data_IF_624377788594
#
_entry.id   IF_624377788594
#
_cell.length_a   1.000
_cell.length_b   1.000
_cell.length_c   1.000
_cell.angle_alpha   90.00
_cell.angle_beta   90.00
_cell.angle_gamma   90.00
#
_symmetry.space_group_name_H-M   'P 1'
#
loop_
_entity.id
_entity.type
_entity.pdbx_description
1 polymer ?
#
# COMPACT_ATOMS: atom_id res chain seq x y z
N UNK A 1 8.20 -2.08 21.55
CA UNK A 1 8.04 -1.87 20.47
C UNK A 1 6.83 -1.81 19.60
N UNK A 2 5.96 -0.50 19.35
CA UNK A 2 4.77 -0.65 18.68
C UNK A 2 4.49 -0.82 17.17
N UNK A 3 4.06 -1.40 16.54
CA UNK A 3 4.43 -1.97 15.34
C UNK A 3 3.19 -1.59 14.40
N UNK A 4 3.23 -0.76 13.54
CA UNK A 4 2.07 -0.50 12.44
C UNK A 4 2.01 -0.98 11.05
N UNK A 5 1.06 -1.41 10.35
CA UNK A 5 0.70 -2.38 9.77
C UNK A 5 -0.14 -1.69 8.28
N UNK A 6 0.43 -1.64 7.33
CA UNK A 6 -0.73 -1.25 6.14
C UNK A 6 -0.94 -2.24 5.08
N UNK A 7 -1.49 -2.64 4.37
CA UNK A 7 -1.73 -3.61 3.20
C UNK A 7 -2.29 -2.50 2.20
N UNK A 8 -2.32 -2.87 0.98
CA UNK A 8 -2.55 -2.09 -0.19
C UNK A 8 -1.58 -3.11 -1.48
N UNK A 9 -2.74 -2.76 -2.49
CA UNK A 9 -1.95 -3.06 -3.75
C UNK A 9 -1.18 -1.91 -4.13
N UNK A 10 -1.47 -0.83 -3.78
CA UNK A 10 -0.64 0.02 -4.70
C UNK A 10 -0.81 -0.07 -6.23
N UNK A 11 -1.71 0.35 -7.05
CA UNK A 11 -1.77 -0.11 -8.21
C UNK A 11 -2.13 1.57 -8.98
N UNK A 12 -1.87 2.93 -8.78
CA UNK A 12 -0.45 3.17 -7.94
C UNK A 12 -0.37 3.41 -6.85
N UNK A 13 0.21 3.83 -5.94
CA UNK A 13 0.22 4.76 -4.93
C UNK A 13 0.09 6.26 -5.13
N UNK A 14 -1.33 6.10 -4.05
CA UNK A 14 -1.75 7.67 -4.08
C UNK A 14 -1.95 8.61 -2.61
N UNK A 15 -2.01 9.63 -2.70
CA UNK A 15 -2.42 10.18 -1.13
C UNK A 15 -2.85 9.72 -0.53
N UNK A 16 -4.55 9.13 -0.57
CA UNK A 16 -4.84 7.84 0.51
C UNK A 16 -4.45 6.98 0.86
N UNK A 17 -3.42 6.31 0.32
CA UNK A 17 -2.66 5.39 1.18
C UNK A 17 -1.24 6.24 1.93
N UNK A 18 -0.60 7.24 1.55
CA UNK A 18 0.36 7.66 2.37
C UNK A 18 -0.51 8.71 3.02
N UNK A 19 -1.82 8.97 3.98
CA UNK A 19 -2.24 9.61 4.60
C UNK A 19 -2.35 7.82 5.75
N UNK A 20 -2.48 6.66 5.26
CA UNK A 20 -2.32 5.48 6.13
C UNK A 20 -0.91 5.38 6.46
N UNK A 21 -0.37 5.46 5.64
CA UNK A 21 1.40 5.57 5.95
C UNK A 21 1.72 6.55 7.21
N UNK A 22 1.17 7.74 7.34
CA UNK A 22 1.80 9.19 7.84
C UNK A 22 1.05 8.72 9.52
N UNK A 23 0.28 8.45 9.31
CA UNK A 23 -0.53 7.81 10.49
C UNK A 23 0.12 7.37 11.62
N UNK A 24 0.61 5.55 10.77
CA UNK A 24 1.17 4.62 11.50
C UNK A 24 2.24 5.23 11.55
N UNK A 25 3.28 5.55 11.26
CA UNK A 25 4.52 6.60 11.07
C UNK A 25 4.38 7.19 12.37
N UNK A 26 2.90 7.94 12.62
CA UNK A 26 2.86 9.05 13.90
C UNK A 26 3.43 8.21 15.42
N UNK A 27 2.35 6.91 15.23
CA UNK A 27 1.80 6.00 16.17
C UNK A 27 2.75 4.78 16.65
N UNK A 28 3.65 4.60 15.83
CA UNK A 28 4.33 3.17 15.88
C UNK A 28 6.42 3.31 15.68
N UNK A 29 6.43 2.50 16.38
CA UNK A 29 8.07 2.47 16.56
C UNK A 29 8.55 2.07 15.27
N UNK A 30 7.84 1.23 14.14
CA UNK A 30 8.37 0.87 13.47
C UNK A 30 7.00 0.35 12.42
N UNK A 31 7.19 0.99 11.08
CA UNK A 31 5.97 0.55 9.83
C UNK A 31 5.86 -0.17 9.19
N UNK A 32 5.50 -1.27 8.38
CA UNK A 32 5.24 -2.02 7.28
C UNK A 32 3.87 -2.13 6.55
N UNK A 33 4.69 -1.55 4.83
CA UNK A 33 3.50 -1.25 4.46
C UNK A 33 3.68 -2.55 3.13
N UNK A 34 3.10 -3.63 3.31
CA UNK A 34 2.61 -4.80 2.35
C UNK A 34 2.08 -4.69 1.31
N UNK A 35 3.03 -4.68 -0.03
CA UNK A 35 2.28 -4.71 -1.26
C UNK A 35 1.64 -6.05 -1.49
N UNK A 36 0.02 -6.07 -1.20
CA UNK A 36 -0.51 -7.61 -2.14
C UNK A 36 -0.12 -7.72 -3.32
N UNK A 37 -1.30 -8.66 -3.81
CA UNK A 37 -0.89 -9.69 -5.36
C UNK A 37 0.53 -9.25 -5.76
N UNK A 38 1.72 -9.74 -5.30
CA UNK A 38 2.89 -9.49 -5.62
C UNK A 38 3.24 -9.90 -6.68
N UNK A 39 2.50 -11.40 -7.18
CA UNK A 39 2.66 -12.27 -7.78
C UNK A 39 1.53 -12.29 -8.79
N UNK A 40 0.98 -11.13 -9.06
CA UNK A 40 0.32 -10.82 -9.98
C UNK A 40 0.33 -10.00 -10.74
N UNK A 41 -0.09 -10.08 -12.33
CA UNK A 41 -0.07 -8.84 -13.49
C UNK A 41 -1.01 -9.60 -14.64
N UNK A 42 -1.87 -9.01 -14.24
CA UNK A 42 -3.13 -8.78 -15.37
C UNK A 42 -3.79 -7.64 -14.90
N UNK A 43 -4.93 -7.67 -15.67
CA UNK A 43 -6.10 -6.38 -15.87
C UNK A 43 -6.70 -5.70 -14.25
N UNK A 44 -6.64 -6.45 -13.57
CA UNK A 44 -6.86 -5.53 -12.02
C UNK A 44 -5.61 -5.15 -11.71
N UNK A 45 -4.34 -5.93 -11.41
CA UNK A 45 -3.39 -5.83 -11.30
C UNK A 45 -2.04 -5.21 -12.39
N UNK A 46 -2.14 -4.23 -13.37
CA UNK A 46 -1.93 -3.95 -14.35
C UNK A 46 -0.31 -2.99 -13.98
N UNK A 47 0.34 -2.84 -12.61
CA UNK A 47 1.50 -2.62 -12.52
C UNK A 47 2.38 -3.52 -11.73
N UNK A 48 3.19 -4.59 -12.48
CA UNK A 48 3.89 -4.85 -12.00
C UNK A 48 4.84 -4.37 -10.08
N UNK A 49 4.89 -5.81 -9.50
CA UNK A 49 4.98 -5.35 -8.43
C UNK A 49 6.74 -4.52 -8.19
N UNK A 50 7.55 -5.33 -9.21
CA UNK A 50 9.01 -4.02 -8.86
C UNK A 50 8.66 -2.46 -8.97
N UNK A 51 8.16 -2.05 -10.21
CA UNK A 51 7.20 -0.66 -9.75
C UNK A 51 6.66 -0.36 -9.20
N UNK A 52 5.51 -1.19 -8.56
CA UNK A 52 5.03 -0.74 -7.35
C UNK A 52 5.58 -0.44 -6.57
N UNK A 53 6.79 -0.88 -5.92
CA UNK A 53 7.88 -1.01 -4.48
C UNK A 53 8.59 0.06 -4.81
N UNK A 54 9.09 0.28 -5.88
CA UNK A 54 9.89 1.84 -6.20
C UNK A 54 9.07 3.17 -5.84
N UNK A 55 7.74 2.75 -6.77
CA UNK A 55 7.34 4.15 -6.71
C UNK A 55 6.72 4.04 -5.44
N UNK A 56 6.26 3.16 -4.21
CA UNK A 56 5.95 3.22 -2.82
C UNK A 56 7.16 4.01 -2.22
N UNK A 57 8.49 3.35 -2.73
CA UNK A 57 9.46 3.84 -1.48
C UNK A 57 9.65 5.14 -1.66
N UNK A 58 10.02 5.54 -2.70
CA UNK A 58 9.90 7.38 -3.52
C UNK A 58 8.98 7.91 -2.76
N UNK A 59 7.47 7.37 -2.84
CA UNK A 59 6.60 8.40 -2.60
C UNK A 59 6.50 8.46 -0.72
N UNK A 60 7.07 7.37 -0.24
CA UNK A 60 7.16 7.63 1.46
C UNK A 60 8.23 8.44 1.83
N UNK A 61 9.29 8.14 0.96
CA UNK A 61 10.62 8.82 1.57
C UNK A 61 10.16 10.67 1.33
N UNK A 62 9.80 10.54 0.05
CA UNK A 62 8.97 12.14 -0.11
C UNK A 62 8.25 12.95 1.25
N UNK A 63 7.17 12.14 1.45
CA UNK A 63 6.60 12.20 2.65
C UNK A 63 7.25 12.67 3.50
N UNK A 64 8.25 11.72 4.10
CA UNK A 64 9.16 11.63 5.39
C UNK A 64 9.83 13.08 5.44
N UNK A 65 10.61 13.33 4.61
CA UNK A 65 11.38 14.41 4.04
C UNK A 65 11.04 15.13 3.70
N UNK A 66 9.82 15.60 3.01
CA UNK A 66 8.79 16.93 2.30
C UNK A 66 9.96 17.03 0.66
N UNK A 67 10.68 16.31 0.65
CA UNK A 67 10.80 16.31 -0.73
C UNK A 67 11.74 15.18 -1.43
N UNK A 68 11.71 15.32 -2.59
CA UNK A 68 12.12 13.91 -3.80
C UNK A 68 12.87 13.53 -3.15
N UNK A 69 13.03 12.12 -3.57
CA UNK A 69 14.76 11.15 -3.06
C UNK A 69 15.25 11.45 -4.56
N UNK A 70 16.68 11.53 -4.26
CA UNK A 70 17.36 11.29 -6.37
C UNK A 70 17.10 10.47 -6.49
N UNK A 71 17.13 9.36 -5.85
CA UNK A 71 17.36 8.12 -6.41
C UNK A 71 16.26 6.65 -5.86
N UNK A 72 16.66 5.08 -5.63
CA UNK A 72 15.83 4.52 -5.06
C UNK A 72 16.80 3.83 -3.89
N UNK A 73 18.07 4.25 -3.76
CA UNK A 73 18.81 4.09 -2.88
C UNK A 73 18.56 5.07 -1.70
N UNK A 74 18.61 6.35 -2.24
CA UNK A 74 18.27 7.39 -1.17
C UNK A 74 17.09 7.23 -0.48
N UNK A 75 15.67 7.21 -1.35
CA UNK A 75 14.44 6.67 -0.80
C UNK A 75 14.77 5.39 0.50
N UNK A 76 14.95 4.25 -0.12
CA UNK A 76 15.72 3.41 1.17
C UNK A 76 16.13 3.85 2.23
N UNK A 77 17.58 4.79 2.63
CA UNK A 77 18.06 5.28 3.24
C UNK A 77 17.12 6.15 4.05
N UNK A 78 15.99 6.86 3.44
CA UNK A 78 15.38 7.65 4.20
C UNK A 78 13.95 6.73 4.52
N UNK A 79 13.93 5.67 4.25
CA UNK A 79 12.83 4.81 5.38
C UNK A 79 13.42 3.90 5.95
N UNK A 80 14.94 3.70 5.58
CA UNK A 80 15.76 2.93 6.83
C UNK A 80 15.74 4.03 8.77
N UNK A 81 15.97 5.36 7.91
CA UNK A 81 16.38 5.80 9.16
C UNK A 81 14.58 6.34 9.57
N UNK A 82 13.86 6.60 8.79
CA UNK A 82 12.38 6.81 9.51
C UNK A 82 11.52 5.13 10.17
N UNK A 83 12.36 4.27 9.74
CA UNK A 83 11.76 2.77 10.24
C UNK A 83 10.70 2.08 9.75
N UNK A 84 10.61 2.69 8.48
CA UNK A 84 9.36 2.21 7.29
C UNK A 84 10.22 0.92 6.39
N UNK A 85 9.69 0.03 6.84
CA UNK A 85 9.57 -1.11 5.54
C UNK A 85 8.48 -1.63 4.56
N UNK A 86 8.97 -1.64 3.08
CA UNK A 86 8.26 -1.97 1.71
C UNK A 86 8.27 -3.00 1.40
N UNK A 87 7.51 -4.16 1.64
CA UNK A 87 7.43 -5.41 1.50
C UNK A 87 6.59 -6.12 0.72
N UNK A 88 7.25 -6.84 -0.35
CA UNK A 88 5.73 -7.33 -1.39
C UNK A 88 5.15 -8.56 -0.45
N UNK A 89 4.12 -8.75 -0.43
CA UNK A 89 3.27 -10.00 -0.98
C UNK A 89 2.17 -10.45 -1.72
N UNK A 90 2.41 -12.13 -1.81
CA UNK A 90 1.99 -12.35 -3.17
C UNK A 90 0.58 -12.76 -2.40
N UNK A 91 -0.11 -13.07 -3.30
CA UNK A 91 -1.67 -13.87 -2.71
C UNK A 91 -2.17 -15.14 -2.33
N UNK A 92 -2.45 -15.41 -1.30
CA UNK A 92 -2.71 -16.83 -1.13
C UNK A 92 -3.16 -17.40 -2.60
N UNK A 93 -2.58 -18.70 -2.70
CA UNK A 93 -3.07 -19.30 -3.71
C UNK A 93 -4.25 -20.62 -4.45
N UNK A 94 -4.78 -20.40 -2.96
CA UNK A 94 -6.29 -20.63 -3.04
C UNK A 94 -7.14 -19.80 -3.22
N UNK A 95 -8.43 -20.27 -4.16
CA UNK A 95 -9.43 -19.28 -4.30
C UNK A 95 -10.33 -19.49 -2.97
N UNK A 96 -9.99 -19.95 -2.05
CA UNK A 96 -10.89 -20.27 -0.71
C UNK A 96 -11.13 -19.07 -0.56
N UNK A 97 -12.87 -18.64 -0.64
CA UNK A 97 -13.32 -16.97 -0.17
C UNK A 97 -13.25 -17.43 1.65
N UNK A 98 -12.73 -18.08 2.47
CA UNK A 98 -12.39 -18.17 3.89
C UNK A 98 -11.48 -16.90 4.22
N UNK A 99 -12.08 -15.79 4.90
CA UNK A 99 -11.70 -14.90 4.99
C UNK A 99 -10.76 -15.05 6.53
N UNK A 100 -10.45 -16.13 7.04
CA UNK A 100 -10.18 -16.47 8.24
C UNK A 100 -8.99 -16.99 8.02
N UNK A 101 -8.62 -17.95 6.56
CA UNK A 101 -7.43 -18.81 6.17
C UNK A 101 -6.29 -17.44 5.70
N UNK A 102 -6.97 -16.76 4.89
CA UNK A 102 -6.31 -15.20 4.50
C UNK A 102 -5.42 -14.43 5.79
N UNK A 103 -7.07 -14.18 6.55
CA UNK A 103 -6.67 -13.62 7.77
C UNK A 103 -5.33 -14.20 8.57
N UNK A 104 -5.22 -15.61 8.67
CA UNK A 104 -3.56 -16.37 9.16
C UNK A 104 -2.60 -16.38 8.30
N UNK A 105 -2.63 -16.07 6.78
CA UNK A 105 -1.56 -16.24 6.08
C UNK A 105 -1.27 -14.69 6.16
N UNK A 106 -1.79 -13.89 6.79
CA UNK A 106 -0.98 -12.29 6.86
C UNK A 106 -0.99 -12.56 7.66
N UNK A 107 -1.36 -13.04 8.57
CA UNK A 107 -1.00 -12.82 10.81
C UNK A 107 0.29 -13.00 10.37
N UNK A 108 0.90 -15.01 9.48
CA UNK A 108 2.14 -15.25 9.78
C UNK A 108 3.15 -14.28 8.75
N UNK A 109 2.66 -13.69 7.65
CA UNK A 109 3.54 -12.99 7.36
C UNK A 109 4.30 -11.59 8.03
N UNK A 110 3.22 -11.24 8.43
CA UNK A 110 3.42 -10.12 9.23
C UNK A 110 4.09 -10.25 10.45
N UNK A 111 4.00 -11.27 10.72
CA UNK A 111 4.72 -11.85 12.15
C UNK A 111 5.97 -12.23 12.01
N UNK A 112 6.45 -12.97 10.53
CA UNK A 112 7.60 -13.78 10.06
C UNK A 112 8.77 -12.07 9.92
N UNK A 113 7.86 -10.80 9.14
CA UNK A 113 8.70 -9.79 8.63
C UNK A 113 8.79 -8.92 9.67
N UNK A 114 8.22 -8.90 10.60
CA UNK A 114 8.17 -7.85 12.14
C UNK A 114 9.08 -8.24 13.21
N UNK A 115 8.43 -9.79 13.34
CA UNK A 115 9.06 -10.35 14.62
C UNK A 115 8.60 -10.27 15.87
N UNK A 116 7.31 -9.41 15.14
CA UNK A 116 6.31 -9.05 16.71
C UNK A 116 4.84 -9.68 16.17
N UNK A 117 4.58 -10.71 16.95
CA UNK A 117 3.16 -10.82 17.32
C UNK A 117 1.75 -9.70 17.44
N UNK A 118 2.46 -8.86 17.62
CA UNK A 118 1.00 -7.95 18.26
C UNK A 118 1.77 -6.25 17.50
N UNK A 119 0.36 -6.13 16.37
CA UNK A 119 0.25 -5.06 15.77
C UNK A 119 -0.94 -4.09 15.54
N UNK A 120 -0.87 -2.90 14.72
CA UNK A 120 -1.91 -2.37 14.55
C UNK A 120 -2.01 -2.01 13.00
N UNK A 121 -3.22 -2.80 12.47
CA UNK A 121 -3.45 -2.72 10.81
C UNK A 121 -4.41 -1.39 10.80
N UNK A 122 -3.76 -0.53 10.02
CA UNK A 122 -4.48 0.79 9.74
C UNK A 122 -5.07 0.43 7.97
N UNK A 123 -5.88 0.92 7.88
CA UNK A 123 -7.56 1.05 7.11
C UNK A 123 -8.31 1.91 6.50
N UNK A 124 -8.58 2.27 5.64
CA UNK A 124 -9.61 3.05 4.87
C UNK A 124 -11.23 2.68 5.11
N UNK A 125 -11.89 3.63 4.72
CA UNK A 125 -13.77 3.22 4.53
C UNK A 125 -13.60 2.38 3.39
N UNK A 126 -14.67 1.45 3.26
CA UNK A 126 -14.98 0.51 2.18
C UNK A 126 -13.46 -0.30 1.87
N UNK A 127 -12.63 -0.67 2.85
CA UNK A 127 -11.63 -1.54 3.26
C UNK A 127 -12.23 -2.22 4.76
N UNK A 128 -13.62 -2.38 5.02
CA UNK A 128 -14.06 -3.43 6.31
C UNK A 128 -14.21 -4.25 6.67
N UNK A 129 -14.04 -5.51 5.26
CA UNK A 129 -13.84 -6.39 5.46
C UNK A 129 -12.73 -7.44 5.65
N UNK A 130 -11.49 -6.23 6.04
CA UNK A 130 -10.43 -6.26 7.13
C UNK A 130 -10.91 -7.01 8.43
N UNK A 131 -11.83 -6.58 9.21
CA UNK A 131 -12.46 -6.95 10.54
C UNK A 131 -13.13 -8.55 10.64
N UNK A 132 -13.18 -9.07 9.14
CA UNK A 132 -13.37 -10.35 9.04
C UNK A 132 -12.61 -11.39 9.17
N UNK A 133 -11.16 -10.95 8.82
CA UNK A 133 -10.12 -11.84 8.23
C UNK A 133 -9.46 -12.54 9.47
N UNK A 134 -9.39 -11.85 10.83
CA UNK A 134 -9.00 -12.27 11.48
C UNK A 134 -9.95 -13.12 12.64
N UNK A 135 -9.73 -14.47 13.41
CA UNK A 135 -10.58 -14.75 13.98
C UNK A 135 -10.51 -13.87 15.67
N UNK A 136 -11.60 -14.05 16.04
CA UNK A 136 -11.40 -13.05 17.40
C UNK A 136 -10.60 -13.39 18.74
N UNK A 137 -10.19 -14.44 18.57
CA UNK A 137 -8.40 -14.43 19.47
C UNK A 137 -7.24 -14.01 19.22
N UNK A 138 -7.39 -13.64 18.03
CA UNK A 138 -6.33 -13.13 17.17
C UNK A 138 -6.56 -11.42 17.47
N UNK A 139 -7.92 -10.80 17.29
CA UNK A 139 -8.09 -9.60 17.35
C UNK A 139 -8.00 -8.91 18.73
N UNK A 140 -8.44 -10.31 19.66
CA UNK A 140 -8.74 -9.59 20.88
C UNK A 140 -6.79 -9.57 21.95
N UNK A 141 -5.81 -10.26 21.09
CA UNK A 141 -4.82 -10.61 22.11
C UNK A 141 -3.27 -9.61 20.72
N UNK A 142 -3.68 -9.63 19.73
CA UNK A 142 -2.68 -9.60 19.40
C UNK A 142 -2.67 -8.59 18.27
N UNK A 143 -3.52 -8.34 16.97
CA UNK A 143 -4.18 -7.52 16.46
C UNK A 143 -5.36 -6.52 16.85
N UNK A 144 -4.83 -5.21 16.61
CA UNK A 144 -5.84 -3.56 16.46
C UNK A 144 -5.97 -3.77 15.70
N UNK A 145 -7.15 -2.73 15.15
CA UNK A 145 -7.43 -2.57 14.00
C UNK A 145 -7.73 -0.86 14.15
N UNK A 146 -7.18 0.13 13.27
CA UNK A 146 -7.35 1.52 13.01
C UNK A 146 -8.20 1.75 11.71
N UNK A 147 -9.37 2.26 11.51
CA UNK A 147 -9.84 3.12 10.70
C UNK A 147 -9.32 4.21 10.54
N UNK A 148 -9.22 4.73 9.32
CA UNK A 148 -8.48 6.25 8.61
C UNK A 148 -10.31 6.32 7.81
N UNK A 149 -11.27 7.67 8.20
CA UNK A 149 -12.01 7.91 7.32
C UNK A 149 -11.30 8.74 5.67
N UNK A 150 -12.20 8.06 5.05
CA UNK A 150 -11.86 8.61 3.57
C UNK A 150 -12.24 10.31 3.58
N UNK A 151 -13.19 10.71 4.19
CA UNK A 151 -13.38 11.96 4.44
C UNK A 151 -12.24 12.81 4.61
N UNK A 152 -11.36 12.37 5.85
CA UNK A 152 -10.23 12.95 6.41
C UNK A 152 -9.04 13.01 5.38
N UNK A 153 -9.21 12.47 4.25
CA UNK A 153 -8.41 12.85 3.17
C UNK A 153 -9.07 13.77 2.32
N UNK A 154 -8.38 15.11 1.38
CA UNK A 154 -8.80 15.55 0.70
C UNK A 154 -8.99 14.90 -0.89
N UNK A 155 -10.35 14.61 -1.52
CA UNK A 155 -10.79 14.13 -1.96
C UNK A 155 -10.24 12.52 -1.66
N UNK A 156 -11.49 11.10 -1.34
CA UNK A 156 -11.08 10.01 -1.17
C UNK A 156 -11.14 9.36 -2.47
N UNK A 157 -9.86 9.31 -3.18
CA UNK A 157 -9.33 8.80 -3.96
C UNK A 157 -9.52 7.52 -4.08
N UNK A 158 -9.70 6.52 -5.19
CA UNK A 158 -9.45 4.96 -5.23
C UNK A 158 -8.24 5.06 -6.27
N UNK A 159 -7.36 3.67 -6.23
CA UNK A 159 -6.26 3.43 -7.52
C UNK A 159 -7.06 3.23 -8.64
N UNK A 160 -8.37 2.93 -8.83
CA UNK A 160 -8.95 2.88 -10.37
C UNK A 160 -9.08 4.24 -10.83
N UNK A 161 -9.36 4.83 -10.18
CA UNK A 161 -9.35 6.29 -10.58
C UNK A 161 -8.41 7.41 -10.74
N UNK A 162 -7.33 6.86 -9.93
CA UNK A 162 -6.38 7.45 -10.66
C UNK A 162 -5.89 6.63 -12.00
N UNK A 163 -5.99 5.35 -11.77
CA UNK A 163 -5.64 4.34 -13.44
C UNK A 163 -6.63 5.63 -14.70
N UNK A 164 -7.72 5.38 -14.16
CA UNK A 164 -8.53 6.46 -15.01
C UNK A 164 -7.66 7.80 -15.91
N UNK A 165 -7.52 8.23 -14.74
CA UNK A 165 -6.93 9.68 -14.60
C UNK A 165 -5.40 9.89 -15.69
N UNK A 166 -4.53 8.61 -15.48
CA UNK A 166 -3.78 8.23 -16.05
C UNK A 166 -3.81 7.97 -17.78
N UNK A 167 -4.64 7.11 -18.21
CA UNK A 167 -4.94 6.88 -19.12
C UNK A 167 -5.77 7.76 -20.05
N UNK A 168 -6.56 8.76 -19.65
CA UNK A 168 -7.20 10.11 -20.08
C UNK A 168 -6.15 10.79 -20.09
N UNK A 169 -4.68 11.28 -19.44
CA UNK A 169 -4.19 12.29 -19.75
C UNK A 169 -4.58 13.32 -18.76
N UNK A 170 -5.52 12.92 -17.43
CA UNK A 170 -5.87 14.30 -17.06
C UNK A 170 -5.45 14.85 -15.70
N UNK A 171 -3.60 15.26 -16.08
CA UNK A 171 -2.56 15.78 -15.40
C UNK A 171 -3.18 16.91 -14.31
N UNK A 172 -4.23 17.61 -14.72
CA UNK A 172 -4.28 18.91 -13.22
C UNK A 172 -4.93 17.83 -12.22
N UNK A 173 -6.05 17.08 -12.93
CA UNK A 173 -6.76 16.22 -11.45
C UNK A 173 -5.68 14.98 -10.82
N UNK A 174 -4.48 14.73 -11.91
CA UNK A 174 -4.03 13.58 -11.71
C UNK A 174 -2.56 14.09 -10.41
N UNK A 175 -2.26 15.10 -10.72
CA UNK A 175 -1.13 15.79 -9.68
C UNK A 175 -1.72 16.30 -8.21
N UNK A 176 -2.77 16.62 -7.80
CA UNK A 176 -4.10 16.64 -6.77
C UNK A 176 -3.71 15.26 -6.06
N UNK A 177 -3.87 14.44 -6.57
CA UNK A 177 -4.15 13.29 -5.73
C UNK A 177 -3.02 11.79 -5.51
N UNK A 178 -1.72 12.36 -6.37
CA UNK A 178 -0.44 11.29 -6.34
C UNK A 178 0.59 11.89 -5.84
N UNK A 179 1.59 11.39 -5.48
CA UNK A 179 2.78 11.83 -5.08
C UNK A 179 3.50 12.14 -6.41
N UNK A 180 4.37 12.85 -5.64
CA UNK A 180 5.28 13.41 -7.59
C UNK A 180 5.74 12.28 -7.76
N UNK A 181 6.34 11.02 -7.59
CA UNK A 181 6.75 9.74 -7.92
C UNK A 181 6.03 9.16 -8.88
N UNK A 182 5.03 9.23 -8.60
CA UNK A 182 3.77 8.48 -9.53
C UNK A 182 3.59 9.58 -10.67
N UNK A 183 3.49 10.89 -10.59
CA UNK A 183 3.11 11.91 -11.44
C UNK A 183 4.40 11.90 -12.60
N UNK A 184 5.49 12.30 -12.18
CA UNK A 184 7.04 11.95 -13.27
C UNK A 184 6.73 10.65 -14.03
N UNK A 185 6.27 9.79 -13.50
CA UNK A 185 6.20 8.48 -14.19
C UNK A 185 4.84 7.87 -15.09
N UNK A 186 3.78 9.13 -15.09
CA UNK A 186 2.58 8.53 -15.44
C UNK A 186 2.18 7.91 -16.74
N UNK A 187 3.54 8.42 -18.02
CA UNK A 187 3.46 8.07 -19.15
C UNK A 187 4.21 6.92 -19.23
N UNK A 188 5.24 6.19 -18.73
CA UNK A 188 5.30 4.49 -18.35
C UNK A 188 4.31 4.07 -17.69
N UNK A 189 3.51 4.30 -16.58
CA UNK A 189 2.16 4.01 -15.92
C UNK A 189 1.25 3.70 -16.88
N UNK A 190 1.10 4.65 -17.85
CA UNK A 190 0.01 4.68 -18.97
C UNK A 190 -0.05 3.06 -19.74
N UNK A 191 1.63 3.09 -19.73
CA UNK A 191 2.01 2.24 -21.16
C UNK A 191 1.73 0.37 -19.97
N UNK A 192 1.89 0.56 -18.91
CA UNK A 192 1.95 -0.43 -18.25
C UNK A 192 0.20 -0.92 -18.31
N UNK A 193 -0.35 0.13 -17.90
CA UNK A 193 -2.17 -0.25 -18.08
C UNK A 193 -2.39 -0.69 -18.94
N UNK A 194 -1.81 -0.28 -20.32
CA UNK A 194 -2.83 -0.53 -21.60
C UNK A 194 -1.91 -1.83 -21.73
N UNK A 195 -0.89 -2.35 -21.39
CA UNK A 195 -0.22 -3.18 -22.50
C UNK A 195 -1.26 -4.68 -21.25
N UNK A 196 -1.67 -4.25 -19.76
CA UNK A 196 -2.11 -5.23 -19.48
C UNK A 196 -3.76 -5.87 -19.47
N UNK A 197 -4.12 -5.27 -20.86
CA UNK A 197 -5.81 -4.88 -21.19
C UNK A 197 -5.36 -6.03 -22.46
N UNK A 198 -4.19 -6.38 -22.85
CA UNK A 198 -3.63 -7.30 -24.22
C UNK A 198 -3.31 -8.59 -23.49
N UNK A 199 -3.18 -8.54 -22.15
CA UNK A 199 -2.98 -10.29 -21.22
C UNK A 199 -3.94 -10.27 -21.20
N UNK A 200 -4.12 -11.88 -21.50
CA UNK A 200 -5.71 -12.90 -21.14
C UNK A 200 -5.39 -13.85 -20.14
#
# INVERSE_FOLDING_TARGET
MKTGVILARLQPIHNGHLELVKKSVAENDETYVFVGSADKFNKRNPIPISTRLDLAKLAIAEMLVHKPADDIKDAESILAAGAVHVVPLDDLDDESNNNHEWGFYLYSKVVTATKNPNFTMYYSDGFEIITTWFPGFILRNNVSLSLIARNSVENGISATEVRKMIVENNEDELKKVVPNAVFERRGHLKTLIELSEMVH
#
